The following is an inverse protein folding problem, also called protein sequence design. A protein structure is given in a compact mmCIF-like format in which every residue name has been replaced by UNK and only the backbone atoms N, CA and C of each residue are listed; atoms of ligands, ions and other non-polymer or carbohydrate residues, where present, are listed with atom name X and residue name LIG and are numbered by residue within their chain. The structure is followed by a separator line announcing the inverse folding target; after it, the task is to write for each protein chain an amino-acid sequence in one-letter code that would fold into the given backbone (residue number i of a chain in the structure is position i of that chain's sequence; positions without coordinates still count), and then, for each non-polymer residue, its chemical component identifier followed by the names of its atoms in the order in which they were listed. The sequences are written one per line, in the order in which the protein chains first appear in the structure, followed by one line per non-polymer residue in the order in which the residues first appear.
data_IF_034463758031
#
_entry.id   IF_034463758031
#
_cell.length_a   1.000
_cell.length_b   1.000
_cell.length_c   1.000
_cell.angle_alpha   90.00
_cell.angle_beta   90.00
_cell.angle_gamma   90.00
#
_symmetry.space_group_name_H-M   'P 1'
#
loop_
_entity.id
_entity.type
_entity.pdbx_description
1 polymer ?
#
# COMPACT_ATOMS: atom_id res chain seq x y z
N UNK A 1 9.32 4.44 -4.40
CA UNK A 1 10.60 3.60 -3.36
C UNK A 1 12.09 3.71 -4.09
N UNK A 2 13.13 3.26 -3.62
CA UNK A 2 14.07 3.24 -3.81
C UNK A 2 14.17 1.90 -4.24
N UNK A 3 14.98 1.39 -5.25
CA UNK A 3 15.17 -0.18 -5.56
C UNK A 3 15.64 -0.93 -4.70
N UNK A 4 15.03 -2.60 -4.10
CA UNK A 4 15.39 -3.29 -3.87
C UNK A 4 14.37 -2.97 -2.45
N UNK A 5 13.81 -1.89 -2.11
CA UNK A 5 12.82 -1.77 -1.07
C UNK A 5 11.31 -2.89 -1.38
N UNK A 6 11.05 -3.20 -0.37
CA UNK A 6 10.06 -4.03 0.06
C UNK A 6 8.65 -3.51 0.84
N UNK A 7 7.72 -3.51 -0.12
CA UNK A 7 6.66 -3.21 0.66
C UNK A 7 5.78 -4.56 1.25
N UNK A 8 5.64 -5.00 2.37
CA UNK A 8 4.81 -6.11 2.97
C UNK A 8 4.16 -6.42 3.89
N UNK A 9 3.48 -7.32 4.02
CA UNK A 9 2.29 -7.74 5.20
C UNK A 9 2.73 -8.73 5.96
N UNK A 10 2.58 -9.05 7.31
CA UNK A 10 2.21 -10.55 7.87
C UNK A 10 1.30 -10.52 8.34
N UNK A 11 0.29 -11.47 7.84
CA UNK A 11 -0.99 -11.91 8.24
C UNK A 11 -0.77 -12.20 9.42
N UNK A 12 0.29 -13.23 10.03
CA UNK A 12 0.51 -13.99 11.45
C UNK A 12 0.38 -12.75 12.34
N UNK A 13 1.60 -12.13 12.37
CA UNK A 13 1.95 -10.92 13.31
C UNK A 13 1.21 -9.90 13.10
N UNK A 14 0.80 -9.27 12.46
CA UNK A 14 0.25 -8.03 11.91
C UNK A 14 1.23 -6.88 11.02
N UNK A 15 2.50 -6.90 11.53
CA UNK A 15 3.30 -6.61 10.99
C UNK A 15 3.55 -6.13 9.80
N UNK A 16 3.42 -4.40 9.28
CA UNK A 16 3.40 -4.73 8.01
C UNK A 16 4.41 -3.39 7.89
N UNK A 17 5.40 -3.27 6.30
CA UNK A 17 6.13 -2.41 5.83
C UNK A 17 5.62 -1.48 5.27
N UNK A 18 4.70 -0.17 4.87
CA UNK A 18 4.02 0.74 4.28
C UNK A 18 4.57 2.20 3.49
N UNK A 19 4.34 2.57 2.91
CA UNK A 19 4.45 4.00 2.79
C UNK A 19 3.49 5.03 3.17
N UNK A 20 4.20 6.60 3.76
CA UNK A 20 2.80 6.89 4.53
C UNK A 20 3.72 8.57 3.68
N UNK A 21 3.11 8.98 2.87
CA UNK A 21 2.64 11.34 2.43
C UNK A 21 3.47 11.53 3.78
N UNK A 22 3.93 12.61 3.20
CA UNK A 22 4.36 14.00 3.91
C UNK A 22 3.19 14.52 4.17
N UNK A 23 3.16 15.20 5.50
CA UNK A 23 2.09 16.52 5.23
C UNK A 23 1.76 16.92 4.58
N UNK A 24 2.84 18.01 4.51
CA UNK A 24 2.61 18.60 2.98
C UNK A 24 4.67 18.81 2.06
N UNK A 25 4.96 19.73 1.10
CA UNK A 25 5.90 19.62 0.50
C UNK A 25 6.84 19.92 1.34
N UNK A 26 6.79 20.82 2.08
CA UNK A 26 7.93 21.37 3.11
C UNK A 26 8.17 20.63 4.67
N UNK A 27 7.38 19.71 5.08
CA UNK A 27 7.19 19.32 6.38
C UNK A 27 7.13 17.99 5.87
N UNK A 28 8.25 17.03 6.46
CA UNK A 28 8.28 15.39 5.82
C UNK A 28 7.44 14.79 7.30
N UNK A 29 7.05 15.20 8.25
CA UNK A 29 6.63 14.25 9.16
C UNK A 29 5.63 13.44 8.37
N UNK A 30 4.33 12.71 9.10
CA UNK A 30 3.38 11.35 8.78
C UNK A 30 2.04 12.90 8.26
N UNK A 31 1.87 12.42 6.82
CA UNK A 31 0.88 12.74 6.55
C UNK A 31 -0.53 11.96 6.34
N UNK A 32 -1.61 12.61 5.67
CA UNK A 32 -2.92 11.72 5.95
C UNK A 32 -2.79 10.68 4.77
N UNK A 33 -2.12 10.72 3.91
CA UNK A 33 -1.95 9.14 3.42
C UNK A 33 -0.96 8.20 3.46
N UNK A 34 -1.55 7.01 3.15
CA UNK A 34 -0.30 5.72 3.48
C UNK A 34 -1.07 4.67 2.28
N UNK A 35 -0.11 3.71 1.95
CA UNK A 35 -0.11 3.04 1.05
C UNK A 35 0.65 1.26 1.30
N UNK A 36 0.05 0.45 0.55
CA UNK A 36 0.21 -0.84 1.48
C UNK A 36 0.16 -1.93 1.24
N UNK A 37 -0.13 -2.97 1.93
CA UNK A 37 -0.92 -4.00 1.77
C UNK A 37 -1.98 -4.38 3.25
N UNK A 38 -3.08 -4.79 3.39
CA UNK A 38 -3.94 -5.05 4.53
C UNK A 38 -3.52 -6.77 4.84
N UNK A 39 -2.74 -6.94 6.15
CA UNK A 39 -2.69 -8.23 6.46
C UNK A 39 -4.15 -8.74 6.83
N UNK A 40 -4.91 -8.25 6.96
CA UNK A 40 -6.07 -8.92 7.36
C UNK A 40 -7.13 -9.51 6.32
N UNK A 41 -6.87 -8.65 5.16
CA UNK A 41 -7.33 -9.36 4.32
C UNK A 41 -7.46 -10.70 3.53
N UNK A 42 -7.90 -11.82 4.15
CA UNK A 42 -7.82 -13.65 2.93
C UNK A 42 -8.11 -12.89 1.56
N UNK A 43 -7.42 -13.36 1.52
CA UNK A 43 -7.44 -13.77 -0.83
C UNK A 43 -6.05 -13.38 -1.52
N UNK A 44 -6.45 -13.11 -2.40
CA UNK A 44 -5.38 -12.35 -3.51
C UNK A 44 -4.46 -11.33 -3.14
N UNK A 45 -3.52 -10.69 -2.94
CA UNK A 45 -2.69 -9.58 -2.51
C UNK A 45 -3.53 -8.37 -3.22
N UNK A 46 -3.52 -7.55 -2.26
CA UNK A 46 -4.33 -6.13 -3.08
C UNK A 46 -3.60 -5.05 -2.27
N UNK A 47 -3.28 -3.66 -3.09
CA UNK A 47 -2.46 -2.58 -2.36
C UNK A 47 -3.88 -2.07 -2.07
N UNK A 48 -3.62 -1.14 -1.35
CA UNK A 48 -4.50 0.12 -1.22
C UNK A 48 -3.80 1.48 -0.87
N UNK A 49 -4.30 2.37 -1.18
CA UNK A 49 -3.85 3.77 -0.39
C UNK A 49 -5.36 3.97 0.27
N UNK A 50 -4.56 4.54 1.92
CA UNK A 50 -5.79 4.90 3.13
C UNK A 50 -5.70 6.42 2.90
N UNK A 51 -6.41 7.12 3.05
CA UNK A 51 -7.00 8.23 3.57
C UNK A 51 -7.09 8.28 5.16
N UNK A 52 -6.45 8.95 6.25
CA UNK A 52 -6.08 8.57 7.71
C UNK A 52 -6.49 7.28 8.00
N UNK A 53 -7.23 6.58 7.80
CA UNK A 53 -8.00 5.19 8.64
C UNK A 53 -8.96 4.83 7.47
N UNK A 54 -9.44 5.72 6.63
CA UNK A 54 -10.46 5.25 5.39
C UNK A 54 -9.35 4.17 4.44
N UNK A 55 -9.93 3.44 3.41
CA UNK A 55 -9.70 2.96 1.92
C UNK A 55 -10.28 3.80 1.26
N UNK A 56 -9.31 4.55 0.26
CA UNK A 56 -9.28 5.77 -0.49
C UNK A 56 -9.68 5.22 -1.83
N UNK A 57 -8.43 4.11 -1.99
CA UNK A 57 -7.98 3.80 -3.34
C UNK A 57 -7.61 2.31 -3.45
N UNK A 58 -7.92 1.31 -4.33
CA UNK A 58 -8.01 -0.02 -4.17
C UNK A 58 -6.87 -0.61 -5.38
N UNK A 59 -5.77 -1.14 -5.72
CA UNK A 59 -5.68 -2.18 -7.00
C UNK A 59 -6.52 -2.97 -7.56
N UNK A 60 -7.00 -3.56 -6.51
CA UNK A 60 -7.39 -4.46 -6.83
C UNK A 60 -6.59 -5.83 -7.08
N UNK A 61 -6.97 -6.71 -7.25
CA UNK A 61 -6.18 -8.66 -7.06
C UNK A 61 -4.98 -8.21 -7.85
N UNK A 62 -4.19 -8.74 -7.19
CA UNK A 62 -2.78 -9.37 -8.03
C UNK A 62 -3.50 -10.36 -9.32
N UNK A 63 -2.97 -10.70 -10.31
CA UNK A 63 -3.12 -11.75 -11.06
C UNK A 63 -1.64 -12.89 -11.25
N UNK A 64 -0.74 -12.22 -10.76
CA UNK A 64 0.56 -13.06 -10.75
C UNK A 64 1.91 -12.21 -11.82
N UNK A 65 1.23 -11.28 -12.45
CA UNK A 65 2.32 -10.26 -13.05
C UNK A 65 2.13 -8.61 -12.99
N UNK A 66 0.77 -8.03 -12.60
CA UNK A 66 0.08 -7.13 -12.45
C UNK A 66 -0.94 -6.90 -11.26
N UNK A 67 -1.22 -5.60 -10.43
CA UNK A 67 -2.31 -5.19 -10.09
C UNK A 67 -3.17 -5.22 -11.12
N UNK A 68 -4.42 -5.36 -10.92
CA UNK A 68 -5.79 -5.43 -12.49
C UNK A 68 -6.38 -4.14 -12.58
N UNK A 69 -6.41 -3.28 -11.32
CA UNK A 69 -6.61 -2.09 -11.10
C UNK A 69 -5.80 -1.06 -11.48
N UNK A 70 -4.61 -1.03 -11.70
CA UNK A 70 -3.31 -0.76 -11.92
C UNK A 70 -3.00 -1.09 -13.66
N UNK A 71 -3.68 -0.52 -14.60
CA UNK A 71 -3.47 -0.27 -16.26
C UNK A 71 -1.77 -0.22 -16.37
N UNK A 72 -1.14 0.34 -15.98
CA UNK A 72 0.16 0.84 -16.61
C UNK A 72 1.36 0.43 -15.69
N UNK A 73 1.23 -1.00 -15.02
CA UNK A 73 2.32 -1.54 -14.75
C UNK A 73 2.80 -2.62 -15.64
N UNK A 74 4.03 -1.62 -16.26
CA UNK A 74 4.96 -2.13 -17.56
C UNK A 74 6.21 -2.12 -16.70
#
# INVERSE_FOLDING_TARGET
MLPKMKISANARTGKKVQLTSWKNPSDPSIGSFSSGFDPLRIGLPQSFIWKDRSPYWRSAQWNGRIFIGVPNMD
#
